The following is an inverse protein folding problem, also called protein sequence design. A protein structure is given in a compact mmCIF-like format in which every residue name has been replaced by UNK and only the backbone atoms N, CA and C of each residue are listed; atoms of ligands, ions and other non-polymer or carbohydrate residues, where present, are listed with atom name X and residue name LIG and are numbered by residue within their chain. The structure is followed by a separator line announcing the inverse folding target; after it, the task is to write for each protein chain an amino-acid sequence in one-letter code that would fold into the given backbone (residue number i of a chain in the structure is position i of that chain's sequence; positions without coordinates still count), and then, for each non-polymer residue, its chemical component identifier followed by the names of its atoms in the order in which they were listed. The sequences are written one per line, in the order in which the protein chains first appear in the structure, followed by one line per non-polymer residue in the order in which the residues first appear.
data_IF_348537884673
#
_entry.id   IF_348537884673
#
_cell.length_a   1.000
_cell.length_b   1.000
_cell.length_c   1.000
_cell.angle_alpha   90.00
_cell.angle_beta   90.00
_cell.angle_gamma   90.00
#
_symmetry.space_group_name_H-M   'P 1'
#
loop_
_entity.id
_entity.type
_entity.pdbx_description
1 polymer ?
#
# COMPACT_ATOMS: atom_id res chain seq x y z
N UNK A 1 6.18 -11.27 1.71
CA UNK A 1 7.20 -10.99 0.71
C UNK A 1 7.08 -12.90 0.28
N UNK A 2 6.64 -13.83 0.89
CA UNK A 2 6.61 -15.31 0.42
C UNK A 2 6.36 -15.27 -0.62
N UNK A 3 4.64 -15.38 -0.77
CA UNK A 3 4.18 -15.52 -1.77
C UNK A 3 5.10 -14.81 -2.51
N UNK A 4 4.90 -13.59 -3.04
CA UNK A 4 5.88 -12.89 -4.27
C UNK A 4 7.49 -13.68 -4.50
N UNK A 5 7.69 -14.69 -3.13
CA UNK A 5 8.94 -15.29 -3.62
C UNK A 5 8.75 -16.34 -4.37
N UNK A 6 7.61 -17.18 -3.95
CA UNK A 6 6.63 -18.13 -4.17
C UNK A 6 6.64 -18.23 -6.15
N UNK A 7 6.66 -16.85 -6.60
CA UNK A 7 6.10 -16.42 -7.73
C UNK A 7 7.46 -15.74 -8.27
N UNK A 8 8.78 -15.57 -7.85
CA UNK A 8 10.17 -14.78 -8.48
C UNK A 8 9.91 -13.45 -8.43
N UNK A 9 9.00 -12.69 -7.73
CA UNK A 9 9.00 -11.31 -7.69
C UNK A 9 9.78 -10.52 -6.52
N UNK A 10 10.43 -11.59 -5.29
CA UNK A 10 10.38 -11.09 -4.46
C UNK A 10 12.03 -10.39 -4.68
N UNK A 11 13.06 -10.64 -5.33
CA UNK A 11 14.35 -10.45 -5.41
C UNK A 11 14.47 -9.20 -6.05
N UNK A 12 13.52 -8.54 -7.34
CA UNK A 12 13.35 -7.17 -7.83
C UNK A 12 12.78 -6.47 -6.85
N UNK A 13 11.76 -6.85 -6.12
CA UNK A 13 11.28 -5.89 -4.97
C UNK A 13 11.98 -5.53 -4.02
N UNK A 14 12.63 -6.58 -3.38
CA UNK A 14 13.83 -6.32 -2.43
C UNK A 14 15.08 -4.95 -2.93
N UNK A 15 15.16 -5.49 -4.27
CA UNK A 15 16.60 -4.38 -4.62
C UNK A 15 15.87 -3.79 -4.60
N UNK A 16 14.70 -2.70 -5.17
CA UNK A 16 14.04 -1.62 -5.06
C UNK A 16 13.69 -1.11 -4.02
N UNK A 17 13.22 -1.80 -2.95
CA UNK A 17 13.08 -1.18 -1.49
C UNK A 17 13.65 -0.69 -1.01
N UNK A 18 13.24 0.46 0.10
CA UNK A 18 14.07 1.32 1.02
C UNK A 18 14.75 0.07 2.05
N UNK A 19 15.94 0.51 2.28
CA UNK A 19 16.63 -0.09 3.17
C UNK A 19 16.01 -0.33 4.53
N UNK A 20 16.44 -1.44 5.28
CA UNK A 20 15.67 -1.72 6.16
C UNK A 20 15.37 -0.99 7.54
N UNK A 21 16.43 -0.53 7.97
CA UNK A 21 17.36 0.50 8.47
C UNK A 21 16.24 1.60 8.81
N UNK A 22 15.82 1.94 7.37
CA UNK A 22 14.71 3.28 7.29
C UNK A 22 13.38 2.90 7.58
N UNK A 23 13.11 2.26 8.27
CA UNK A 23 11.73 1.70 8.43
C UNK A 23 11.77 0.46 9.70
N UNK A 24 12.89 1.31 10.54
CA UNK A 24 13.29 0.21 11.67
C UNK A 24 12.27 0.54 12.98
N UNK A 25 11.76 2.27 12.98
CA UNK A 25 10.94 2.65 14.06
C UNK A 25 9.97 3.87 13.28
N UNK A 26 8.87 3.42 14.67
CA UNK A 26 7.64 4.53 14.44
C UNK A 26 7.74 5.07 15.56
N UNK A 27 7.62 6.57 15.90
CA UNK A 27 7.38 7.46 16.75
C UNK A 27 6.41 8.63 16.26
N UNK A 28 6.43 8.95 17.71
CA UNK A 28 5.11 10.22 17.81
C UNK A 28 5.98 11.58 18.86
N UNK A 29 5.72 12.32 18.06
CA UNK A 29 6.40 13.65 18.27
C UNK A 29 4.87 14.67 18.27
N UNK A 30 4.53 15.80 19.02
CA UNK A 30 3.61 16.93 18.82
C UNK A 30 3.45 17.81 17.21
N UNK A 31 4.86 17.74 16.59
CA UNK A 31 4.55 18.73 15.34
C UNK A 31 5.93 18.25 15.19
N UNK A 32 6.20 18.57 13.54
CA UNK A 32 8.16 18.29 12.81
C UNK A 32 8.37 19.33 12.97
N UNK A 33 7.96 20.57 12.83
CA UNK A 33 8.46 21.97 12.99
C UNK A 33 8.27 22.66 13.59
N UNK A 34 8.03 24.18 13.70
CA UNK A 34 7.73 25.21 14.42
C UNK A 34 8.93 25.99 15.91
N UNK A 35 8.20 26.53 16.18
CA UNK A 35 9.10 27.64 17.81
C UNK A 35 8.07 28.05 18.81
N UNK A 36 6.75 26.88 18.88
CA UNK A 36 6.25 27.10 19.83
C UNK A 36 6.14 26.52 21.17
N UNK A 37 5.83 26.25 22.15
CA UNK A 37 6.59 25.94 23.56
C UNK A 37 6.00 23.97 23.26
N UNK A 38 5.40 24.00 22.77
CA UNK A 38 4.89 22.84 22.63
C UNK A 38 5.61 22.18 21.23
N UNK A 39 5.90 22.50 20.26
CA UNK A 39 6.28 22.39 19.26
C UNK A 39 7.96 21.41 19.55
N UNK A 40 7.58 20.49 18.37
CA UNK A 40 8.63 19.78 18.22
C UNK A 40 9.24 18.80 19.40
N UNK A 41 8.16 18.81 20.29
CA UNK A 41 8.35 17.69 21.74
C UNK A 41 8.14 16.15 21.42
N UNK A 42 9.36 15.60 21.38
CA UNK A 42 9.39 13.88 21.32
C UNK A 42 8.80 13.22 22.35
N UNK A 43 7.34 12.53 22.04
CA UNK A 43 7.10 12.00 22.99
C UNK A 43 7.11 10.37 22.94
N UNK A 44 7.30 9.48 22.22
CA UNK A 44 7.69 7.95 22.24
C UNK A 44 8.07 7.81 20.91
N UNK A 45 8.78 6.50 21.25
CA UNK A 45 9.53 5.49 19.68
C UNK A 45 9.44 4.23 19.84
N UNK A 46 9.46 3.43 19.58
CA UNK A 46 9.36 2.07 19.05
C UNK A 46 9.87 1.33 18.08
N UNK A 47 10.44 0.05 17.78
CA UNK A 47 11.64 -0.77 16.94
C UNK A 47 10.09 -1.31 16.30
N UNK A 48 9.90 -1.17 14.60
CA UNK A 48 9.07 -1.77 14.32
C UNK A 48 10.00 -2.56 12.89
N UNK A 49 9.38 -3.60 12.09
CA UNK A 49 9.88 -4.33 11.13
C UNK A 49 10.62 -4.93 11.08
N UNK A 50 11.76 -4.99 12.52
CA UNK A 50 13.05 -5.65 12.34
C UNK A 50 13.79 -5.51 11.60
N UNK A 51 13.99 -3.99 11.26
CA UNK A 51 14.59 -3.04 10.52
C UNK A 51 15.90 -2.79 10.89
N UNK A 52 15.59 -2.83 12.29
CA UNK A 52 17.22 -2.50 13.60
C UNK A 52 17.75 -3.93 13.83
N UNK A 53 18.78 -3.85 12.89
CA UNK A 53 19.68 -5.00 12.78
C UNK A 53 20.28 -5.27 14.33
N UNK A 54 20.51 -6.34 14.95
CA UNK A 54 21.24 -6.76 15.43
C UNK A 54 20.59 -6.72 17.46
N UNK A 55 19.25 -6.54 17.39
CA UNK A 55 18.64 -6.86 18.32
C UNK A 55 17.96 -8.13 18.59
N UNK A 56 17.66 -8.03 19.68
CA UNK A 56 16.41 -9.86 19.79
C UNK A 56 15.25 -9.51 19.04
N UNK A 57 14.61 -8.37 18.95
CA UNK A 57 13.52 -8.29 18.07
C UNK A 57 13.69 -8.23 16.62
N UNK A 58 14.93 -7.54 15.89
CA UNK A 58 15.43 -8.37 14.62
C UNK A 58 15.43 -9.43 14.58
N UNK A 59 16.17 -10.12 15.40
CA UNK A 59 15.97 -11.72 15.43
C UNK A 59 15.16 -12.76 15.18
N UNK A 60 13.77 -12.15 15.97
CA UNK A 60 13.12 -12.75 15.78
C UNK A 60 11.74 -12.79 14.65
N UNK A 61 12.30 -11.88 13.90
CA UNK A 61 12.19 -11.61 12.77
C UNK A 61 12.60 -12.21 11.56
N UNK A 62 14.13 -13.08 11.65
CA UNK A 62 14.54 -13.61 10.87
C UNK A 62 14.73 -14.86 11.33
N UNK A 63 14.05 -15.09 12.30
CA UNK A 63 13.55 -16.57 12.55
C UNK A 63 12.52 -17.22 12.38
N UNK A 64 11.41 -16.45 12.13
CA UNK A 64 10.19 -16.74 11.79
C UNK A 64 9.65 -16.51 10.40
N UNK A 65 10.62 -15.37 9.63
CA UNK A 65 10.49 -15.52 7.94
C UNK A 65 11.97 -15.67 7.11
N UNK A 66 11.53 -16.31 6.11
CA UNK A 66 12.95 -16.23 5.88
C UNK A 66 13.15 -15.28 4.28
N UNK A 67 12.52 -14.37 4.46
CA UNK A 67 12.45 -12.82 4.19
C UNK A 67 12.08 -11.54 4.64
N UNK A 68 13.09 -10.37 4.61
CA UNK A 68 12.82 -9.47 4.97
C UNK A 68 11.65 -8.61 4.34
N UNK A 69 10.80 -7.76 5.22
CA UNK A 69 9.95 -6.83 4.95
C UNK A 69 10.23 -5.83 3.97
N UNK A 70 9.40 -5.02 3.03
CA UNK A 70 9.98 -4.34 1.91
C UNK A 70 9.00 -2.99 2.43
N UNK A 71 10.04 -1.76 2.00
CA UNK A 71 8.81 -0.79 1.79
C UNK A 71 9.16 -0.51 0.56
N UNK A 72 8.03 -0.74 -0.65
CA UNK A 72 8.15 -0.27 -2.03
C UNK A 72 6.66 0.51 -2.15
N UNK A 73 6.52 1.55 -2.27
CA UNK A 73 5.10 2.77 -2.74
C UNK A 73 4.82 1.73 -4.23
N UNK A 74 3.24 1.41 -4.07
CA UNK A 74 2.40 1.14 -5.11
C UNK A 74 3.11 1.70 -6.58
N UNK A 75 3.09 3.18 -6.62
CA UNK A 75 3.37 3.82 -7.79
C UNK A 75 4.93 2.88 -8.61
N UNK A 76 5.99 2.72 -7.64
CA UNK A 76 7.02 1.51 -8.00
C UNK A 76 6.41 0.28 -8.11
N UNK A 77 5.96 -0.68 -7.80
CA UNK A 77 5.51 -1.58 -7.08
C UNK A 77 4.56 -2.03 -8.25
N UNK A 78 3.47 -1.54 -8.93
CA UNK A 78 2.43 -1.55 -10.01
C UNK A 78 3.43 -1.95 -11.11
N UNK A 79 3.98 -1.06 -11.78
CA UNK A 79 4.84 -1.31 -12.96
C UNK A 79 5.31 -2.87 -13.33
N UNK A 80 6.09 -3.60 -12.23
CA UNK A 80 6.78 -4.29 -11.75
C UNK A 80 5.61 -5.28 -11.71
N UNK A 81 4.87 -5.21 -11.25
CA UNK A 81 3.46 -6.20 -11.25
C UNK A 81 2.84 -6.44 -12.62
N UNK A 82 3.04 -5.42 -12.86
CA UNK A 82 2.48 -5.36 -14.62
C UNK A 82 3.23 -5.87 -15.45
N UNK A 83 4.32 -5.34 -15.60
CA UNK A 83 5.46 -6.03 -16.96
C UNK A 83 5.15 -7.66 -16.39
N UNK A 84 5.37 -8.38 -15.31
CA UNK A 84 5.90 -9.35 -15.07
C UNK A 84 4.31 -9.81 -15.52
N UNK A 85 3.14 -9.77 -15.33
CA UNK A 85 1.98 -10.42 -15.41
C UNK A 85 1.52 -9.83 -17.32
N UNK A 86 2.44 -8.82 -17.99
CA UNK A 86 2.59 -9.14 -19.60
C UNK A 86 3.19 -10.11 -20.63
N UNK A 87 4.67 -10.27 -19.49
CA UNK A 87 5.55 -11.55 -19.68
C UNK A 87 5.04 -12.64 -19.56
N UNK A 88 4.09 -12.74 -18.71
CA UNK A 88 3.59 -14.28 -18.34
C UNK A 88 2.17 -14.70 -19.02
N UNK A 89 1.81 -13.63 -19.70
CA UNK A 89 0.58 -13.52 -20.49
C UNK A 89 0.53 -12.62 -21.94
N UNK A 90 1.34 -12.38 -22.37
CA UNK A 90 1.36 -11.96 -23.77
C UNK A 90 -0.13 -11.64 -24.01
N UNK A 91 -0.37 -10.11 -24.21
CA UNK A 91 -1.97 -9.41 -24.90
C UNK A 91 -3.32 -9.81 -24.14
N UNK A 92 -3.12 -10.33 -23.29
CA UNK A 92 -4.15 -10.37 -22.28
C UNK A 92 -4.14 -9.76 -20.94
N UNK A 93 -3.28 -8.64 -20.64
CA UNK A 93 -3.74 -7.25 -19.93
C UNK A 93 -4.09 -6.28 -20.84
N UNK A 94 -5.28 -5.83 -20.04
CA UNK A 94 -6.10 -4.57 -21.38
C UNK A 94 -5.92 -3.67 -20.02
N UNK A 95 -5.70 -2.46 -20.09
CA UNK A 95 -6.02 -1.32 -19.36
C UNK A 95 -6.96 -0.36 -20.48
N UNK A 96 -7.81 0.35 -19.74
CA UNK A 96 -8.58 1.45 -20.42
C UNK A 96 -9.93 0.57 -20.68
N UNK A 97 -10.14 -0.20 -20.36
CA UNK A 97 -11.28 -1.33 -19.87
C UNK A 97 -12.21 -1.46 -18.92
N UNK A 98 -13.13 -0.81 -19.07
CA UNK A 98 -14.18 -1.04 -17.96
C UNK A 98 -15.57 -2.07 -18.10
N UNK A 99 -15.47 -3.02 -17.10
CA UNK A 99 -16.36 -4.19 -17.05
C UNK A 99 -17.98 -3.18 -16.95
N UNK A 100 -18.81 -3.47 -17.80
CA UNK A 100 -20.04 -3.25 -17.55
C UNK A 100 -20.85 -3.93 -16.85
N UNK A 101 -20.78 -5.20 -16.70
CA UNK A 101 -21.83 -6.33 -16.46
C UNK A 101 -21.43 -7.91 -16.88
N UNK A 102 -21.89 -8.89 -15.72
CA UNK A 102 -21.96 -9.94 -16.07
C UNK A 102 -22.83 -10.60 -15.98
N UNK A 103 -23.10 -12.46 -16.73
CA UNK A 103 -24.36 -13.06 -16.30
C UNK A 103 -23.54 -14.67 -16.03
N UNK A 104 -23.84 -15.01 -15.27
CA UNK A 104 -23.61 -16.43 -15.16
C UNK A 104 -24.38 -17.85 -15.23
N UNK A 105 -23.71 -18.18 -16.28
CA UNK A 105 -24.74 -19.50 -17.08
C UNK A 105 -24.43 -20.59 -16.69
N UNK A 106 -24.15 -20.76 -15.25
CA UNK A 106 -23.74 -21.99 -14.32
C UNK A 106 -22.41 -23.04 -15.21
N UNK A 107 -22.34 -22.66 -16.12
CA UNK A 107 -20.69 -23.66 -16.59
C UNK A 107 -19.63 -22.26 -17.20
N UNK A 108 -20.43 -21.32 -17.45
CA UNK A 108 -19.64 -20.33 -17.74
C UNK A 108 -19.94 -19.05 -16.82
N UNK A 109 -19.05 -18.21 -17.00
CA UNK A 109 -19.40 -16.34 -16.99
C UNK A 109 -19.24 -15.78 -18.38
N UNK A 110 -20.65 -15.12 -18.66
CA UNK A 110 -20.13 -13.92 -19.44
C UNK A 110 -20.30 -12.40 -19.09
N UNK A 111 -18.71 -11.57 -19.94
CA UNK A 111 -18.06 -10.54 -19.26
C UNK A 111 -18.47 -9.34 -20.31
N UNK A 112 -19.17 -8.42 -20.29
CA UNK A 112 -19.25 -7.31 -20.94
C UNK A 112 -18.47 -6.31 -20.62
N UNK A 113 -17.76 -5.89 -21.68
CA UNK A 113 -16.37 -4.60 -21.28
C UNK A 113 -16.46 -3.79 -22.25
N UNK A 114 -16.25 -2.47 -21.62
CA UNK A 114 -16.46 -1.11 -23.05
C UNK A 114 -14.29 -0.75 -23.04
N UNK A 115 -13.73 -0.66 -23.98
CA UNK A 115 -12.67 -0.01 -24.24
C UNK A 115 -13.04 1.69 -24.41
N UNK A 116 -11.49 2.76 -24.07
CA UNK A 116 -11.65 3.92 -23.83
C UNK A 116 -12.29 4.80 -25.14
N UNK A 117 -12.10 3.66 -26.54
CA UNK A 117 -12.87 4.27 -27.71
C UNK A 117 -14.54 4.15 -27.49
N UNK A 118 -15.03 3.27 -26.95
CA UNK A 118 -16.43 2.88 -26.57
C UNK A 118 -17.01 1.88 -27.59
N UNK A 119 -15.78 0.99 -27.86
CA UNK A 119 -16.02 -0.01 -27.77
C UNK A 119 -16.64 -1.33 -27.00
N UNK A 120 -17.98 -2.16 -27.37
CA UNK A 120 -17.98 -2.96 -26.47
C UNK A 120 -17.42 -4.76 -26.84
N UNK A 121 -17.00 -5.39 -26.02
CA UNK A 121 -16.49 -6.50 -26.06
C UNK A 121 -17.01 -7.66 -25.02
N UNK A 122 -17.72 -8.32 -25.92
CA UNK A 122 -18.18 -9.84 -25.02
C UNK A 122 -16.97 -10.87 -24.72
N UNK A 123 -16.44 -10.99 -23.76
CA UNK A 123 -16.05 -12.46 -23.08
C UNK A 123 -16.60 -13.70 -22.65
N UNK A 124 -16.48 -14.44 -22.64
CA UNK A 124 -17.05 -16.09 -22.21
C UNK A 124 -15.73 -16.86 -21.40
N UNK A 125 -15.88 -16.64 -19.86
CA UNK A 125 -14.52 -17.47 -19.27
C UNK A 125 -15.37 -18.56 -18.37
N UNK A 126 -14.17 -19.05 -18.16
CA UNK A 126 -15.02 -20.66 -17.09
C UNK A 126 -15.44 -19.92 -15.84
N UNK A 127 -14.46 -18.96 -15.50
CA UNK A 127 -14.30 -18.26 -14.13
C UNK A 127 -14.17 -16.66 -14.39
N UNK A 128 -14.78 -16.11 -13.64
CA UNK A 128 -14.78 -14.70 -13.18
C UNK A 128 -13.82 -14.24 -12.03
N UNK A 129 -12.90 -13.63 -11.62
CA UNK A 129 -12.44 -12.82 -10.48
C UNK A 129 -12.53 -11.58 -10.12
N UNK A 130 -13.51 -10.78 -9.31
CA UNK A 130 -14.00 -9.59 -9.04
C UNK A 130 -12.93 -9.19 -8.03
N UNK A 131 -11.68 -8.16 -8.83
CA UNK A 131 -10.52 -7.34 -8.14
C UNK A 131 -10.48 -6.29 -8.20
N UNK A 132 -11.93 -5.71 -8.07
CA UNK A 132 -11.95 -4.33 -8.71
C UNK A 132 -12.10 -3.22 -6.87
N UNK A 133 -11.48 -3.79 -5.86
CA UNK A 133 -11.74 -3.27 -4.89
C UNK A 133 -12.78 -3.05 -4.37
N UNK A 134 -13.93 -4.28 -4.74
CA UNK A 134 -15.73 -4.27 -4.12
C UNK A 134 -16.58 -3.24 -4.71
N UNK A 135 -16.23 -2.20 -5.49
CA UNK A 135 -17.09 -1.52 -6.03
C UNK A 135 -18.22 -1.50 -7.22
N UNK A 136 -18.13 -2.79 -8.11
CA UNK A 136 -19.08 -3.60 -8.92
C UNK A 136 -19.35 -4.61 -8.87
N UNK A 137 -18.40 -5.37 -8.57
CA UNK A 137 -18.75 -6.88 -8.76
C UNK A 137 -19.43 -7.60 -7.76
N UNK A 138 -19.58 -6.80 -6.48
CA UNK A 138 -20.25 -7.70 -5.15
C UNK A 138 -21.72 -6.62 -5.17
N UNK A 139 -21.88 -5.62 -5.98
CA UNK A 139 -22.89 -4.49 -6.10
C UNK A 139 -23.66 -5.58 -7.07
N UNK A 140 -23.39 -6.11 -8.12
CA UNK A 140 -24.42 -6.68 -9.34
C UNK A 140 -24.27 -8.12 -8.06
N UNK A 141 -23.75 -8.67 -7.65
CA UNK A 141 -24.31 -9.85 -6.83
C UNK A 141 -24.98 -10.11 -5.56
N UNK A 142 -25.26 -8.70 -5.18
CA UNK A 142 -25.93 -8.37 -3.77
C UNK A 142 -25.01 -8.84 -2.77
N UNK A 143 -23.37 -8.67 -2.83
CA UNK A 143 -22.94 -9.14 -1.75
C UNK A 143 -22.87 -7.91 -0.78
N UNK A 144 -23.61 -8.09 0.62
CA UNK A 144 -23.16 -6.81 0.91
C UNK A 144 -22.08 -6.97 2.24
N UNK A 145 -21.39 -5.62 2.20
CA UNK A 145 -20.33 -5.54 3.36
C UNK A 145 -21.14 -5.20 4.79
N UNK A 146 -21.06 -5.09 5.65
CA UNK A 146 -21.44 -4.92 7.22
C UNK A 146 -20.24 -4.92 7.75
N UNK A 147 -20.52 -3.53 8.16
CA UNK A 147 -20.03 -2.79 9.31
C UNK A 147 -20.02 -1.79 9.38
N UNK A 148 -19.54 -0.60 10.46
CA UNK A 148 -19.39 1.02 10.27
C UNK A 148 -18.58 1.71 8.36
N UNK A 149 -20.03 2.25 8.47
CA UNK A 149 -18.82 3.46 7.00
C UNK A 149 -18.68 4.82 7.29
N UNK A 150 -17.86 4.80 6.40
CA UNK A 150 -17.36 6.75 6.64
C UNK A 150 -16.69 6.87 8.40
N UNK A 151 -16.36 6.00 8.68
CA UNK A 151 -15.14 5.89 10.11
C UNK A 151 -14.04 7.46 10.56
N UNK A 152 -13.81 7.66 8.97
CA UNK A 152 -12.63 8.62 9.04
C UNK A 152 -12.97 9.19 7.28
N UNK A 153 -12.91 10.76 7.56
CA UNK A 153 -12.70 11.40 5.99
C UNK A 153 -10.89 11.48 6.36
N UNK A 154 -10.13 11.21 5.11
CA UNK A 154 -8.74 11.59 5.63
C UNK A 154 -7.96 12.02 3.72
N UNK A 155 -7.37 13.49 4.79
CA UNK A 155 -6.55 14.34 3.11
C UNK A 155 -5.11 13.53 3.10
N UNK A 156 -4.57 12.79 2.01
CA UNK A 156 -3.56 12.66 2.08
C UNK A 156 -2.63 13.67 0.65
N UNK A 157 -1.49 14.26 1.54
CA UNK A 157 -0.69 15.13 0.30
C UNK A 157 0.74 14.55 0.60
N UNK A 158 1.13 14.21 -0.98
CA UNK A 158 2.40 13.84 -1.37
C UNK A 158 3.20 15.12 -1.63
N UNK A 159 4.04 15.33 -1.47
CA UNK A 159 5.37 15.83 -1.65
C UNK A 159 6.32 16.08 -1.20
N UNK A 160 7.66 16.54 -2.22
CA UNK A 160 9.11 16.29 -1.53
C UNK A 160 9.22 17.69 -1.20
N UNK A 161 10.74 17.78 0.20
CA UNK A 161 11.22 18.87 0.56
C UNK A 161 12.08 18.02 1.61
N UNK A 162 13.26 18.86 1.41
CA UNK A 162 14.48 18.28 2.48
C UNK A 162 14.05 18.43 3.70
N UNK A 163 13.92 17.26 4.35
CA UNK A 163 13.24 17.37 5.99
C UNK A 163 14.39 16.87 6.83
N UNK A 164 15.77 16.60 6.37
CA UNK A 164 16.93 16.25 7.11
C UNK A 164 16.99 16.87 8.51
N UNK A 165 16.98 17.92 8.67
CA UNK A 165 17.22 18.90 10.23
C UNK A 165 15.96 18.61 10.90
N UNK A 166 14.73 17.81 10.36
CA UNK A 166 13.76 17.69 11.13
C UNK A 166 13.25 16.02 11.33
N UNK A 167 14.12 15.30 10.62
CA UNK A 167 13.69 13.85 10.11
C UNK A 167 14.57 12.92 10.54
N UNK A 168 14.01 12.10 11.15
CA UNK A 168 14.99 10.37 11.78
C UNK A 168 15.00 9.33 10.51
N UNK A 169 15.85 9.54 9.75
CA UNK A 169 15.71 8.44 8.49
C UNK A 169 15.22 6.95 9.05
N UNK A 170 15.54 6.66 10.19
CA UNK A 170 15.04 5.58 10.61
C UNK A 170 13.50 5.16 10.26
N UNK A 171 13.01 6.45 11.05
CA UNK A 171 11.20 6.24 11.14
C UNK A 171 10.52 6.07 9.41
N UNK A 172 10.08 5.23 9.77
CA UNK A 172 8.87 4.07 9.14
C UNK A 172 7.45 5.05 8.86
N UNK A 173 7.42 5.63 9.93
CA UNK A 173 6.20 6.83 10.24
C UNK A 173 6.39 7.58 11.63
N UNK A 174 6.21 8.94 10.94
CA UNK A 174 6.22 9.68 12.59
C UNK A 174 4.69 10.24 12.62
N UNK A 175 3.69 10.03 13.59
CA UNK A 175 2.44 10.41 14.05
C UNK A 175 2.74 11.57 15.15
N UNK A 176 2.12 12.35 14.66
CA UNK A 176 1.21 13.96 15.56
C UNK A 176 0.83 14.00 16.50
N UNK A 177 0.70 14.49 17.78
CA UNK A 177 -0.04 14.20 18.62
C UNK A 177 0.18 15.89 19.16
N UNK A 178 -0.68 17.22 18.15
CA UNK A 178 -0.34 18.25 17.85
C UNK A 178 -1.92 18.79 19.20
N UNK A 179 -1.21 19.71 19.75
CA UNK A 179 -2.11 20.31 21.11
C UNK A 179 -3.12 21.36 20.09
N UNK A 180 -2.56 21.73 19.32
CA UNK A 180 -3.71 22.73 18.30
C UNK A 180 -4.58 22.02 17.57
N UNK A 181 -5.06 20.39 17.75
CA UNK A 181 -5.80 19.78 17.27
C UNK A 181 -6.93 19.14 17.77
N UNK A 182 -7.90 18.82 17.63
CA UNK A 182 -8.72 17.63 18.63
C UNK A 182 -8.58 16.72 18.93
N UNK A 183 -7.81 15.70 17.65
CA UNK A 183 -7.52 14.70 18.03
C UNK A 183 -6.22 13.96 17.36
N UNK A 184 -5.94 12.67 17.87
CA UNK A 184 -4.02 12.67 16.59
C UNK A 184 -5.06 12.27 15.58
N UNK A 185 -6.10 11.69 15.03
CA UNK A 185 -6.69 11.29 13.89
C UNK A 185 -6.42 13.04 12.71
N UNK A 186 -6.52 13.99 14.00
CA UNK A 186 -6.78 15.37 13.23
C UNK A 186 -5.21 15.99 13.03
N UNK A 187 -4.45 15.62 14.00
CA UNK A 187 -2.73 15.68 13.84
C UNK A 187 -2.25 15.38 13.01
N UNK A 188 -2.43 14.19 12.09
CA UNK A 188 -1.79 13.46 10.58
C UNK A 188 -0.50 12.82 11.21
N UNK A 189 0.26 12.46 10.16
CA UNK A 189 1.31 11.35 9.96
C UNK A 189 2.19 11.87 8.88
N UNK A 190 3.36 12.02 9.34
CA UNK A 190 4.53 11.52 7.84
C UNK A 190 5.11 10.28 7.79
N UNK A 191 4.94 9.84 6.58
CA UNK A 191 5.35 8.60 6.04
C UNK A 191 6.18 8.89 4.69
N UNK A 192 7.40 8.33 4.78
CA UNK A 192 8.42 8.44 3.47
C UNK A 192 7.73 7.42 2.72
N UNK A 193 7.93 8.10 1.53
CA UNK A 193 7.78 7.04 -0.14
C UNK A 193 8.29 6.32 -0.28
N UNK A 194 9.23 5.60 0.75
CA UNK A 194 10.58 4.92 0.35
C UNK A 194 11.82 5.48 -1.15
N UNK A 195 12.22 4.34 -1.53
CA UNK A 195 13.21 5.00 -2.38
C UNK A 195 12.91 5.55 -3.51
N UNK A 196 14.09 6.64 -4.06
CA UNK A 196 13.46 7.34 -5.33
C UNK A 196 13.53 6.15 -6.83
#
# INVERSE_FOLDING_TARGET
METLRAHGMADEILQKSAPACFMSQVAWQTSLGGSGPLDRRFIHKFECFGGDSGTEYSASYRRDAPLSLANLPQIRLEPILRRLAEERNPGKVSYGHQMLDFTDEGNSVVVRTVDQAGKETVYRCRYMVGADGGRTVSLILGIKMQGPRNITDMVSVHFGADLSEYWDERYFACHFINSECGTVFESGAIVPMGPN
#
